data_IF_497168390715
#
_entry.id   IF_497168390715
#
_cell.length_a   1.000
_cell.length_b   1.000
_cell.length_c   1.000
_cell.angle_alpha   90.00
_cell.angle_beta   90.00
_cell.angle_gamma   90.00
#
_symmetry.space_group_name_H-M   'P 1'
#
loop_
_entity.id
_entity.type
_entity.pdbx_description
1 polymer ?
#
# COMPACT_ATOMS: atom_id res chain seq x y z
N UNK A 1 5.74 5.19 17.48
CA UNK A 1 4.19 5.25 16.46
C UNK A 1 3.87 4.32 16.79
N UNK A 2 2.32 3.86 17.22
CA UNK A 2 1.17 3.02 16.87
C UNK A 2 0.92 2.75 15.88
N UNK A 3 1.56 2.02 14.54
CA UNK A 3 1.15 2.05 13.64
C UNK A 3 -0.66 2.12 13.51
N UNK A 4 -0.96 0.87 14.04
CA UNK A 4 -2.97 0.57 13.98
C UNK A 4 -3.38 2.00 14.23
N UNK A 5 -2.62 2.80 15.06
CA UNK A 5 -3.46 3.74 15.20
C UNK A 5 -3.34 4.88 14.23
N UNK A 6 -2.11 5.38 13.95
CA UNK A 6 -1.92 5.67 12.94
C UNK A 6 -2.40 5.77 11.49
N UNK A 7 -2.92 3.93 11.22
CA UNK A 7 -3.73 4.10 9.92
C UNK A 7 -4.95 4.02 10.19
N UNK A 8 -5.55 4.01 11.59
CA UNK A 8 -7.21 4.72 11.83
C UNK A 8 -7.26 6.15 11.46
N UNK A 9 -6.22 6.87 12.41
CA UNK A 9 -6.06 8.32 12.28
C UNK A 9 -6.30 8.94 10.47
N UNK A 10 -5.37 7.70 9.76
CA UNK A 10 -5.64 8.26 8.06
C UNK A 10 -7.13 7.86 7.67
N UNK A 11 -7.29 6.52 7.93
CA UNK A 11 -8.90 6.09 7.19
C UNK A 11 -9.56 7.34 8.09
N UNK A 12 -9.81 7.61 9.08
CA UNK A 12 -10.87 8.47 9.35
C UNK A 12 -10.59 10.04 8.41
N UNK A 13 -9.30 10.22 8.73
CA UNK A 13 -9.27 11.67 7.96
C UNK A 13 -9.56 11.83 6.44
N UNK A 14 -9.54 10.98 6.04
CA UNK A 14 -8.94 10.82 4.27
C UNK A 14 -10.09 10.06 3.48
N UNK A 15 -10.12 9.44 4.71
CA UNK A 15 -11.58 8.46 3.71
C UNK A 15 -13.28 8.94 4.27
N UNK A 16 -13.27 9.13 5.45
CA UNK A 16 -14.25 9.70 6.68
C UNK A 16 -14.63 8.10 7.13
N UNK A 17 -14.30 7.20 6.78
CA UNK A 17 -14.49 5.66 7.05
C UNK A 17 -13.66 4.85 8.44
N UNK A 18 -13.92 4.55 9.16
CA UNK A 18 -13.18 3.41 10.37
C UNK A 18 -12.28 2.44 9.77
N UNK A 19 -11.35 2.15 10.36
CA UNK A 19 -9.96 1.03 10.49
C UNK A 19 -10.46 0.43 11.39
N UNK A 20 -11.06 -0.93 11.44
CA UNK A 20 -11.18 -1.93 12.37
C UNK A 20 -10.18 -3.02 12.54
N UNK A 21 -9.64 -3.08 11.90
CA UNK A 21 -8.68 -4.30 12.13
C UNK A 21 -7.06 -3.65 12.35
N UNK A 22 -6.33 -4.59 11.92
CA UNK A 22 -4.94 -3.87 12.26
C UNK A 22 -3.90 -3.88 11.10
N UNK A 23 -2.81 -2.91 11.89
CA UNK A 23 -2.12 -2.86 10.74
C UNK A 23 -0.51 -3.07 11.36
N UNK A 24 0.93 -3.58 11.03
CA UNK A 24 1.39 -4.22 11.38
C UNK A 24 2.65 -3.71 10.54
N UNK A 25 4.42 -3.90 11.02
CA UNK A 25 5.42 -3.67 10.56
C UNK A 25 5.79 -4.84 10.05
N UNK A 26 6.26 -4.73 8.33
CA UNK A 26 6.36 -6.50 8.37
C UNK A 26 7.88 -6.29 7.72
N UNK A 27 9.31 -6.17 8.28
CA UNK A 27 10.02 -6.20 7.42
C UNK A 27 10.57 -7.19 6.44
N UNK A 28 9.79 -7.93 6.01
CA UNK A 28 10.45 -9.10 5.38
C UNK A 28 10.10 -8.91 3.94
N UNK A 29 8.75 -7.58 3.63
CA UNK A 29 8.19 -6.82 2.47
C UNK A 29 9.65 -6.20 2.05
N UNK A 30 10.12 -6.03 0.79
CA UNK A 30 11.30 -5.82 0.29
C UNK A 30 11.56 -5.02 -0.87
N UNK A 31 10.42 -4.67 -1.74
CA UNK A 31 9.80 -3.86 -2.96
C UNK A 31 9.06 -2.92 -2.63
N UNK A 32 8.00 -4.16 -2.18
CA UNK A 32 6.32 -3.65 -1.73
C UNK A 32 6.21 -3.01 -0.76
N UNK A 33 5.68 -1.26 -0.87
CA UNK A 33 5.56 -0.77 -0.04
C UNK A 33 4.27 -1.09 1.67
N UNK A 34 3.43 -2.07 1.36
CA UNK A 34 2.26 -2.66 2.35
C UNK A 34 1.77 -3.49 0.81
N UNK A 35 1.10 -4.16 1.92
CA UNK A 35 -0.34 -5.28 1.80
C UNK A 35 -1.38 -5.66 2.15
N UNK A 36 -2.54 -5.69 1.56
CA UNK A 36 -3.70 -5.60 2.25
C UNK A 36 -3.88 -7.68 2.37
N UNK A 37 -4.66 -8.05 3.34
CA UNK A 37 -4.58 -9.27 3.27
C UNK A 37 -6.28 -9.53 3.39
N UNK A 38 -6.96 -10.29 2.26
CA UNK A 38 -8.19 -10.21 2.85
C UNK A 38 -8.85 -11.50 3.69
N UNK A 39 -8.07 -12.11 4.07
CA UNK A 39 -8.41 -13.24 5.05
C UNK A 39 -8.91 -12.20 5.70
N UNK A 40 -8.09 -11.78 6.83
CA UNK A 40 -8.27 -11.03 8.11
C UNK A 40 -8.49 -9.98 7.92
N UNK A 41 -8.45 -9.26 6.79
CA UNK A 41 -8.15 -7.94 6.63
C UNK A 41 -7.19 -7.25 7.19
N UNK A 42 -5.90 -7.45 7.60
CA UNK A 42 -5.12 -6.89 8.00
C UNK A 42 -4.61 -6.16 6.88
N UNK A 43 -3.51 -4.92 7.31
CA UNK A 43 -2.33 -4.68 6.61
C UNK A 43 -1.20 -4.68 6.96
N UNK A 44 -0.62 -4.75 6.16
CA UNK A 44 1.31 -4.98 6.44
C UNK A 44 2.04 -4.14 5.86
N UNK A 45 3.02 -3.41 6.35
CA UNK A 45 3.81 -2.39 5.57
C UNK A 45 5.56 -1.61 6.09
N UNK A 46 6.23 -1.96 5.19
CA UNK A 46 7.28 -2.29 5.12
C UNK A 46 8.28 -0.82 5.59
N UNK A 47 8.81 -1.40 6.55
CA UNK A 47 9.40 0.11 7.50
C UNK A 47 10.61 0.55 6.99
N UNK A 48 10.92 0.21 5.82
CA UNK A 48 12.18 0.73 4.84
C UNK A 48 11.79 1.76 4.31
N UNK A 49 10.30 1.69 3.80
CA UNK A 49 9.78 2.76 3.00
C UNK A 49 9.54 4.37 3.86
N UNK A 50 9.03 4.04 5.64
CA UNK A 50 8.95 5.37 6.31
C UNK A 50 10.16 5.25 5.99
N UNK A 51 11.34 4.77 6.91
CA UNK A 51 12.57 4.74 6.96
C UNK A 51 13.58 5.86 5.94
N UNK A 52 13.24 5.42 4.61
CA UNK A 52 13.90 6.07 3.63
C UNK A 52 12.98 7.69 3.35
N UNK A 53 12.06 7.57 3.07
CA UNK A 53 10.75 8.14 2.31
C UNK A 53 10.29 9.66 3.16
N UNK A 54 10.39 9.05 5.06
CA UNK A 54 9.67 9.67 5.38
C UNK A 54 8.14 9.42 5.45
N UNK A 55 7.49 10.29 6.05
CA UNK A 55 5.69 9.91 6.74
C UNK A 55 5.35 10.46 5.67
N UNK A 56 5.66 11.64 4.79
CA UNK A 56 4.57 12.02 3.82
C UNK A 56 4.41 10.89 2.82
N UNK A 57 5.47 10.26 2.44
CA UNK A 57 5.37 9.13 1.21
C UNK A 57 4.37 7.97 2.17
N UNK A 58 5.03 7.89 3.25
CA UNK A 58 4.12 6.13 4.19
C UNK A 58 3.08 7.22 4.27
N UNK A 59 2.42 8.11 4.06
CA UNK A 59 1.09 7.92 4.37
C UNK A 59 0.22 7.85 3.09
N UNK A 60 0.90 8.20 1.79
CA UNK A 60 0.64 7.83 0.51
C UNK A 60 0.12 6.47 0.48
N UNK A 61 1.32 5.59 0.96
CA UNK A 61 1.19 3.90 0.65
C UNK A 61 -0.23 3.44 1.54
N UNK A 62 -0.08 3.83 2.92
CA UNK A 62 -1.32 3.84 3.46
C UNK A 62 -2.57 4.22 3.32
N UNK A 63 -2.60 5.38 2.34
CA UNK A 63 -3.79 5.39 1.46
C UNK A 63 -4.31 4.21 0.62
N UNK A 64 -3.12 4.04 0.20
CA UNK A 64 -3.50 2.57 -1.09
C UNK A 64 -3.40 1.76 -0.31
N UNK A 65 -3.62 1.35 0.73
CA UNK A 65 -3.86 -0.01 1.25
C UNK A 65 -5.28 -0.09 1.88
N UNK A 66 -5.54 1.49 2.30
CA UNK A 66 -7.04 1.98 2.80
C UNK A 66 -7.78 1.76 1.64
N UNK A 67 -7.73 1.71 0.33
CA UNK A 67 -8.18 1.82 -0.54
C UNK A 67 -8.66 0.06 -0.85
N UNK A 68 -7.89 -0.58 -0.82
CA UNK A 68 -8.01 -2.54 -1.02
C UNK A 68 -9.22 -2.54 0.25
N UNK A 69 -8.58 -2.23 1.39
CA UNK A 69 -9.77 -2.28 2.47
C UNK A 69 -10.88 -1.65 2.17
N UNK A 70 -11.65 -0.33 2.23
CA UNK A 70 -12.55 -0.02 2.30
C UNK A 70 -13.21 -0.50 0.99
N UNK A 71 -12.69 -0.72 0.19
CA UNK A 71 -13.85 -1.24 -1.44
C UNK A 71 -13.70 -2.87 -0.85
N UNK A 72 -13.03 -3.42 -0.48
CA UNK A 72 -13.47 -4.66 -0.12
C UNK A 72 -14.25 -5.27 1.00
N UNK A 73 -14.10 -4.35 2.26
CA UNK A 73 -15.42 -3.76 2.89
C UNK A 73 -16.60 -3.88 2.10
N UNK A 74 -16.62 -2.81 1.52
CA UNK A 74 -17.70 -3.12 0.93
C UNK A 74 -18.66 -3.39 -0.37
N UNK A 75 -18.03 -4.32 -0.83
CA UNK A 75 -17.85 -5.13 -1.70
C UNK A 75 -17.98 -4.61 -2.93
N UNK A 76 -16.74 -3.70 -3.24
CA UNK A 76 -16.53 -3.37 -4.56
C UNK A 76 -15.70 -4.06 -5.19
N UNK A 77 -14.94 -3.22 -6.16
CA UNK A 77 -13.70 -3.38 -7.08
C UNK A 77 -12.43 -3.01 -6.35
N UNK A 78 -11.88 -3.75 -5.39
CA UNK A 78 -10.69 -3.54 -4.32
C UNK A 78 -9.16 -4.13 -4.97
N UNK A 79 -9.07 -4.28 -6.33
CA UNK A 79 -7.92 -4.99 -6.99
C UNK A 79 -7.64 -3.28 -8.08
N UNK A 80 -6.36 -3.46 -8.41
CA UNK A 80 -5.72 -2.30 -8.67
C UNK A 80 -6.26 -2.17 -10.29
N UNK A 81 -6.88 -3.46 -11.34
CA UNK A 81 -7.19 -2.93 -12.19
C UNK A 81 -8.78 -2.46 -12.14
N UNK A 82 -9.65 -2.52 -10.84
CA UNK A 82 -10.66 -1.79 -11.36
C UNK A 82 -10.57 -0.58 -11.13
N UNK A 83 -12.00 0.12 -11.75
CA UNK A 83 -12.29 1.26 -11.71
C UNK A 83 -13.00 1.65 -10.43
N UNK A 84 -13.33 1.46 -9.70
CA UNK A 84 -13.75 1.78 -8.18
C UNK A 84 -12.27 2.46 -7.29
N UNK A 85 -11.64 0.82 -7.43
CA UNK A 85 -10.00 1.29 -7.14
C UNK A 85 -9.39 2.41 -7.24
N UNK A 86 -9.54 2.86 -8.60
CA UNK A 86 -8.55 3.80 -9.63
C UNK A 86 -9.13 5.27 -9.53
N UNK A 87 -10.23 5.16 -8.66
CA UNK A 87 -11.41 6.49 -8.47
C UNK A 87 -10.86 7.32 -7.23
N UNK A 88 -11.04 5.59 -6.21
CA UNK A 88 -10.51 6.30 -4.89
C UNK A 88 -9.53 6.15 -4.55
N UNK A 89 -8.35 5.53 -5.25
CA UNK A 89 -7.32 6.22 -4.69
C UNK A 89 -6.66 7.71 -5.46
N UNK A 90 -7.26 8.19 -6.34
CA UNK A 90 -7.28 9.31 -7.06
C UNK A 90 -7.80 10.28 -6.36
N UNK A 91 -8.95 9.73 -6.02
CA UNK A 91 -9.69 10.85 -4.84
C UNK A 91 -9.07 11.36 -3.49
N UNK A 92 -8.26 9.90 -2.79
CA UNK A 92 -7.62 10.26 -1.44
C UNK A 92 -6.03 10.77 -1.98
N UNK A 93 -5.39 10.92 -3.07
CA UNK A 93 -4.33 11.37 -3.39
C UNK A 93 -3.15 9.88 -2.73
N UNK A 94 -3.44 8.78 -3.28
CA UNK A 94 -2.93 7.86 -3.01
C UNK A 94 -1.72 7.35 -3.36
N UNK A 95 -0.44 7.18 -3.16
CA UNK A 95 0.30 6.22 -4.23
C UNK A 95 0.33 5.26 -5.25
N UNK A 96 -0.31 5.36 -6.01
CA UNK A 96 -0.21 3.93 -6.97
C UNK A 96 0.74 3.14 -7.29
N UNK A 97 2.44 3.33 -7.09
CA UNK A 97 3.25 2.34 -6.96
C UNK A 97 4.17 2.56 -6.09
N UNK A 98 4.58 2.20 -5.51
CA UNK A 98 6.26 2.34 -4.25
C UNK A 98 7.24 2.58 -4.91
N UNK A 99 7.71 3.89 -4.24
CA UNK A 99 8.88 4.28 -5.06
C UNK A 99 9.86 2.57 -4.99
N UNK A 100 10.89 2.85 -5.60
CA UNK A 100 11.87 2.46 -5.67
C UNK A 100 13.07 2.39 -4.36
N UNK A 101 13.45 1.46 -3.59
CA UNK A 101 14.11 1.58 -2.73
C UNK A 101 15.82 1.78 -3.25
N UNK A 102 16.69 2.24 -2.67
CA UNK A 102 17.98 2.13 -3.09
C UNK A 102 19.02 0.23 -2.19
N UNK A 103 19.58 -0.05 -3.37
CA UNK A 103 20.13 -1.58 -2.91
C UNK A 103 21.24 -0.96 -1.75
N UNK A 104 22.02 -2.15 -1.79
CA UNK A 104 23.07 -2.33 -1.04
C UNK A 104 24.08 -1.01 -1.34
N UNK A 105 24.46 -1.43 -2.53
CA UNK A 105 25.20 -0.52 -3.41
C UNK A 105 24.74 1.29 -3.68
N UNK A 106 23.15 1.72 -2.88
CA UNK A 106 23.29 2.58 -3.10
C UNK A 106 22.70 3.10 -4.19
N UNK A 107 22.41 2.09 -5.81
CA UNK A 107 21.95 2.15 -6.46
C UNK A 107 20.38 1.87 -6.60
N UNK A 108 19.48 2.89 -6.96
CA UNK A 108 17.70 2.29 -7.36
C UNK A 108 17.53 1.30 -7.95
N UNK A 109 16.56 0.56 -7.22
CA UNK A 109 16.34 -1.04 -8.05
C UNK A 109 15.36 -0.61 -9.16
N UNK A 110 15.62 -0.82 -10.62
CA UNK A 110 15.15 -0.46 -11.27
C UNK A 110 13.76 -0.67 -11.42
N UNK A 111 13.17 -1.78 -11.13
CA UNK A 111 11.69 -2.29 -11.52
C UNK A 111 11.15 -1.80 -11.51
N UNK A 112 10.88 -1.44 -11.16
CA UNK A 112 9.98 -1.05 -10.94
C UNK A 112 9.15 -0.86 -10.05
N UNK A 113 8.40 -0.19 -9.86
CA UNK A 113 7.56 0.44 -9.22
C UNK A 113 6.53 -0.19 -9.46
N UNK A 114 6.58 -1.22 -8.31
CA UNK A 114 5.59 -2.36 -8.23
C UNK A 114 4.37 -2.07 -7.63
N UNK A 115 3.20 -2.33 -8.24
CA UNK A 115 2.27 -2.60 -7.69
C UNK A 115 1.99 -3.64 -6.40
N UNK A 116 1.27 -3.88 -5.95
CA UNK A 116 1.05 -4.59 -4.34
C UNK A 116 1.02 -6.55 -5.41
N UNK A 117 1.85 -7.41 -4.80
CA UNK A 117 1.64 -8.37 -5.30
C UNK A 117 0.90 -9.42 -5.32
N UNK A 118 -0.28 -9.44 -4.27
CA UNK A 118 -1.38 -10.09 -3.55
C UNK A 118 -2.40 -9.62 -5.26
N UNK A 119 -2.07 -8.56 -5.72
CA UNK A 119 -3.37 -8.07 -6.56
C UNK A 119 -3.13 -7.88 -8.17
N UNK A 120 -1.92 -7.80 -7.96
CA UNK A 120 -1.41 -7.98 -9.03
C UNK A 120 -0.69 -9.16 -10.02
N UNK A 121 -1.11 -9.16 -9.87
CA UNK A 121 0.00 -9.55 -10.93
C UNK A 121 -0.09 -9.26 -11.79
N UNK A 122 0.21 -9.10 -12.00
CA UNK A 122 0.49 -8.96 -13.38
C UNK A 122 1.04 -8.65 -14.11
N UNK A 123 1.41 -8.68 -13.75
CA UNK A 123 2.82 -8.31 -14.21
C UNK A 123 3.46 -8.66 -14.52
N UNK A 124 3.50 -9.22 -14.22
CA UNK A 124 4.38 -9.75 -14.19
C UNK A 124 4.82 -9.79 -14.62
N UNK A 125 5.25 -9.87 -15.26
CA UNK A 125 5.72 -10.17 -15.33
C UNK A 125 6.20 -10.41 -15.96
N UNK A 126 6.73 -10.06 -15.92
CA UNK A 126 7.61 -9.83 -16.16
C UNK A 126 8.75 -9.83 -16.64
N UNK A 127 8.19 -9.82 -16.46
CA UNK A 127 8.77 -9.14 -17.07
C UNK A 127 10.10 -9.78 -16.94
N UNK A 128 9.90 -9.54 -17.24
CA UNK A 128 10.30 -9.66 -17.35
C UNK A 128 10.76 -9.45 -17.82
N UNK A 129 11.26 -9.62 -17.40
CA UNK A 129 11.53 -9.46 -17.12
C UNK A 129 12.01 -9.13 -17.47
#
# INVERSE_FOLDING_TARGET
>A
MNLTEYVRQVSLEDFGREFRHRAEWNSRLQTTGGRFFPNDRHLDFNPKIYQTFGLEVFRKIVRHELCHYHLYDQGKGYRHKDLDFKQLLQQVDGLRFTPPLPDRTGRVKRIYLYQCPHCGQEYRRKRKI
#
